data_IF_386391020064
#
_entry.id   IF_386391020064
#
_cell.length_a   1.000
_cell.length_b   1.000
_cell.length_c   1.000
_cell.angle_alpha   90.00
_cell.angle_beta   90.00
_cell.angle_gamma   90.00
#
_symmetry.space_group_name_H-M   'P 1'
#
loop_
_entity.id
_entity.type
_entity.pdbx_description
1 polymer ?
#
# COMPACT_ATOMS: atom_id res chain seq x y z
N UNK A 1 22.27 -7.26 -6.43
CA UNK A 1 22.55 -7.95 -6.46
C UNK A 1 22.16 -8.55 -7.86
N UNK A 2 20.53 -8.16 -7.79
CA UNK A 2 19.92 -8.26 -9.29
C UNK A 2 19.54 -6.88 -9.97
N UNK A 3 18.91 -6.04 -9.26
CA UNK A 3 19.01 -4.09 -9.55
C UNK A 3 20.08 -3.91 -10.52
N UNK A 4 21.44 -4.68 -9.89
CA UNK A 4 22.45 -4.95 -10.64
C UNK A 4 22.51 -5.09 -12.01
N UNK A 5 22.42 -6.67 -11.99
CA UNK A 5 22.56 -7.23 -13.65
C UNK A 5 21.85 -7.18 -14.62
N UNK A 6 20.46 -6.77 -14.71
CA UNK A 6 19.41 -5.85 -15.86
C UNK A 6 20.21 -4.88 -16.07
N UNK A 7 21.09 -3.62 -14.95
CA UNK A 7 21.62 -2.82 -16.03
C UNK A 7 23.12 -3.26 -15.96
N UNK A 8 23.58 -4.12 -15.79
CA UNK A 8 24.95 -4.88 -16.50
C UNK A 8 25.16 -5.07 -17.70
N UNK A 9 23.65 -5.84 -18.82
CA UNK A 9 23.70 -6.28 -19.50
C UNK A 9 23.83 -5.44 -20.96
N UNK A 10 25.18 -4.80 -21.32
CA UNK A 10 25.48 -4.37 -22.22
C UNK A 10 25.87 -3.00 -22.60
N UNK A 11 26.96 -2.64 -22.26
CA UNK A 11 28.25 -1.64 -22.93
C UNK A 11 29.40 -1.31 -22.13
N UNK A 12 30.57 -1.14 -22.61
CA UNK A 12 32.15 -1.28 -22.26
C UNK A 12 31.82 0.20 -21.09
N UNK A 13 31.00 1.18 -21.17
CA UNK A 13 31.38 2.15 -20.31
C UNK A 13 29.58 2.03 -19.74
N UNK A 14 30.09 1.77 -18.44
CA UNK A 14 29.28 2.20 -17.27
C UNK A 14 28.81 3.32 -17.04
N UNK A 15 27.38 3.35 -17.43
CA UNK A 15 26.59 4.63 -17.16
C UNK A 15 26.71 5.49 -15.79
N UNK A 16 26.92 6.58 -15.86
CA UNK A 16 27.21 7.48 -14.28
C UNK A 16 26.08 6.63 -13.69
N UNK A 17 26.15 6.30 -12.15
CA UNK A 17 25.76 5.68 -11.17
C UNK A 17 24.48 7.02 -10.92
N UNK A 18 24.45 8.11 -11.21
CA UNK A 18 23.39 9.31 -10.75
C UNK A 18 22.43 9.33 -12.00
N UNK A 19 22.74 8.65 -13.43
CA UNK A 19 21.68 8.35 -14.42
C UNK A 19 21.25 7.08 -13.69
N UNK A 20 21.60 6.03 -13.90
CA UNK A 20 21.35 4.73 -13.55
C UNK A 20 20.06 5.07 -12.19
N UNK A 21 20.53 5.84 -11.10
CA UNK A 21 19.55 6.14 -10.00
C UNK A 21 18.69 6.96 -10.90
N UNK A 22 18.56 7.97 -11.22
CA UNK A 22 17.29 8.84 -11.80
C UNK A 22 16.47 7.89 -12.56
N UNK A 23 17.22 7.21 -13.34
CA UNK A 23 16.33 6.01 -14.40
C UNK A 23 15.89 5.36 -13.87
N UNK A 24 15.79 4.66 -12.49
CA UNK A 24 15.69 3.68 -11.57
C UNK A 24 14.52 4.60 -10.78
N UNK A 25 14.41 5.69 -10.43
CA UNK A 25 13.97 6.40 -9.84
C UNK A 25 12.54 6.65 -10.86
N UNK A 26 12.43 7.33 -11.70
CA UNK A 26 11.70 7.15 -12.90
C UNK A 26 10.94 5.83 -13.20
N UNK A 27 11.42 4.83 -12.73
CA UNK A 27 10.52 3.60 -13.97
C UNK A 27 9.88 3.36 -12.48
N UNK A 28 10.32 3.28 -11.36
CA UNK A 28 9.94 3.13 -9.78
C UNK A 28 8.35 3.68 -10.07
N UNK A 29 8.64 5.01 -10.17
CA UNK A 29 7.37 6.09 -10.12
C UNK A 29 6.72 5.75 -11.17
N UNK A 30 6.92 5.69 -12.36
CA UNK A 30 5.89 5.42 -13.45
C UNK A 30 5.03 4.41 -13.18
N UNK A 31 5.89 3.02 -12.27
CA UNK A 31 5.26 1.75 -11.82
C UNK A 31 4.00 1.95 -10.79
N UNK A 32 4.30 3.01 -10.07
CA UNK A 32 3.34 3.32 -8.97
C UNK A 32 2.39 4.12 -9.50
N UNK A 33 2.71 4.65 -10.00
CA UNK A 33 1.34 6.14 -11.28
C UNK A 33 0.49 4.61 -12.01
N UNK A 34 0.86 3.68 -12.74
CA UNK A 34 0.61 2.94 -13.43
C UNK A 34 -0.22 1.83 -12.52
N UNK A 35 -0.31 1.33 -11.42
CA UNK A 35 -0.44 0.17 -10.91
C UNK A 35 -1.59 1.21 -9.92
N UNK A 36 -1.77 2.14 -9.72
CA UNK A 36 -2.80 2.87 -8.91
C UNK A 36 -3.78 3.37 -9.96
N UNK A 37 -3.63 3.44 -11.34
CA UNK A 37 -4.48 3.76 -12.19
C UNK A 37 -5.25 2.80 -12.98
N UNK A 38 -4.79 1.50 -12.89
CA UNK A 38 -5.64 0.04 -13.02
C UNK A 38 -6.07 0.07 -11.97
N UNK A 39 -6.04 0.50 -10.24
CA UNK A 39 -6.78 -0.05 -9.27
C UNK A 39 -7.80 1.26 -9.32
N UNK A 40 -7.92 2.02 -10.04
CA UNK A 40 -8.34 2.96 -9.87
C UNK A 40 -9.77 2.85 -11.36
N UNK A 41 -9.60 2.28 -11.99
CA UNK A 41 -10.35 1.26 -13.28
C UNK A 41 -11.29 0.45 -13.42
N UNK A 42 -10.60 -0.76 -12.76
CA UNK A 42 -10.70 -1.73 -12.72
C UNK A 42 -10.92 -2.71 -10.97
N UNK A 43 -12.21 -3.79 -11.22
CA UNK A 43 -12.35 -4.54 -9.42
C UNK A 43 -11.19 -5.48 -9.66
N UNK A 44 -11.07 -5.94 -8.03
CA UNK A 44 -9.98 -6.46 -7.49
C UNK A 44 -10.08 -8.13 -8.40
N UNK A 45 -11.43 -8.58 -8.60
CA UNK A 45 -10.75 -9.71 -9.75
C UNK A 45 -10.27 -9.23 -10.88
N UNK A 46 -11.15 -8.13 -11.59
CA UNK A 46 -10.33 -8.09 -13.14
C UNK A 46 -9.18 -7.73 -12.86
N UNK A 47 -8.24 -7.22 -11.55
CA UNK A 47 -6.62 -6.95 -11.43
C UNK A 47 -6.19 -8.14 -11.23
N UNK A 48 -6.89 -8.91 -10.13
CA UNK A 48 -6.10 -10.76 -10.11
C UNK A 48 -5.95 -11.21 -11.65
N UNK A 49 -6.89 -11.11 -12.63
CA UNK A 49 -6.09 -11.84 -13.52
C UNK A 49 -5.25 -11.10 -13.99
N UNK A 50 -4.86 -9.91 -14.12
CA UNK A 50 -3.90 -9.80 -14.91
C UNK A 50 -2.87 -9.73 -14.19
N UNK A 51 -2.61 -10.12 -12.83
CA UNK A 51 -1.09 -10.07 -12.36
C UNK A 51 -0.74 -11.51 -12.22
N UNK A 52 0.32 -12.35 -12.94
CA UNK A 52 1.07 -13.64 -13.03
C UNK A 52 0.82 -14.00 -11.05
N UNK A 53 0.99 -15.49 -11.32
CA UNK A 53 0.88 -16.03 -10.28
C UNK A 53 1.86 -15.36 -8.89
N UNK A 54 1.97 -15.42 -7.69
CA UNK A 54 3.00 -14.76 -6.32
C UNK A 54 4.40 -15.43 -6.95
N UNK A 55 4.48 -16.69 -7.39
CA UNK A 55 5.58 -17.43 -7.90
C UNK A 55 6.49 -16.85 -8.95
N UNK A 56 5.65 -16.85 -9.84
CA UNK A 56 6.76 -15.70 -10.79
C UNK A 56 7.40 -14.53 -10.96
N UNK A 57 6.20 -13.71 -9.83
CA UNK A 57 6.42 -12.67 -9.80
C UNK A 57 8.02 -12.47 -9.08
N UNK A 58 8.06 -13.70 -8.00
CA UNK A 58 9.10 -13.54 -7.08
C UNK A 58 10.63 -14.08 -7.65
N UNK A 59 10.46 -15.39 -8.33
CA UNK A 59 10.83 -16.54 -9.19
C UNK A 59 11.77 -16.11 -9.82
N UNK A 60 10.96 -15.63 -11.48
CA UNK A 60 11.47 -14.98 -12.41
C UNK A 60 11.52 -13.78 -12.11
N UNK A 61 10.91 -12.52 -12.26
CA UNK A 61 10.85 -11.58 -12.49
C UNK A 61 11.94 -11.17 -11.42
N UNK A 62 12.27 -11.52 -10.29
CA UNK A 62 12.88 -11.19 -9.22
C UNK A 62 12.54 -9.94 -8.84
N UNK A 63 11.29 -9.66 -8.21
CA UNK A 63 11.02 -8.32 -7.74
C UNK A 63 11.33 -8.18 -6.40
N UNK A 64 11.79 -6.96 -6.69
CA UNK A 64 12.02 -6.25 -4.96
C UNK A 64 10.53 -6.07 -4.25
N UNK A 65 10.55 -6.43 -2.24
CA UNK A 65 9.78 -6.40 -1.39
C UNK A 65 8.99 -5.38 -1.40
N UNK A 66 9.38 -4.21 -1.45
CA UNK A 66 8.44 -3.04 -1.96
C UNK A 66 7.72 -2.94 -3.29
N UNK A 67 8.29 -3.28 -4.50
CA UNK A 67 7.32 -3.51 -5.63
C UNK A 67 6.34 -4.65 -5.75
N UNK A 68 6.89 -6.03 -5.31
CA UNK A 68 6.25 -6.98 -5.20
C UNK A 68 4.63 -6.97 -4.40
N UNK A 69 5.07 -6.31 -3.18
CA UNK A 69 3.45 -6.25 -2.03
C UNK A 69 3.11 -4.91 -2.87
N UNK A 70 3.73 -3.90 -3.35
CA UNK A 70 2.84 -2.84 -3.84
C UNK A 70 1.90 -3.79 -4.73
N UNK A 71 2.51 -4.31 -5.47
CA UNK A 71 1.36 -4.64 -6.78
C UNK A 71 0.11 -5.83 -5.96
N UNK A 72 0.97 -7.00 -5.12
CA UNK A 72 -0.06 -8.22 -4.75
C UNK A 72 -1.63 -7.33 -3.17
N UNK A 73 -0.82 -5.86 -2.89
CA UNK A 73 -2.16 -5.31 -1.66
C UNK A 73 -3.81 -5.39 -2.44
N UNK A 74 -3.90 -5.13 -3.47
CA UNK A 74 -4.97 -5.28 -4.11
C UNK A 74 -5.73 -5.80 -3.59
N UNK A 75 -5.48 -7.10 -4.43
CA UNK A 75 -5.35 -8.48 -4.30
C UNK A 75 -5.93 -9.45 -3.26
N UNK A 76 -4.70 -9.15 -2.74
CA UNK A 76 -4.73 -9.40 -0.87
C UNK A 76 -5.95 -9.19 0.00
N UNK A 77 -5.91 -8.06 -0.23
CA UNK A 77 -7.01 -7.26 0.35
C UNK A 77 -8.38 -7.61 0.27
N UNK A 78 -8.76 -7.99 -1.07
CA UNK A 78 -10.16 -8.32 -1.98
C UNK A 78 -10.23 -9.48 -1.25
N UNK A 79 -8.73 -10.66 -0.99
CA UNK A 79 -9.18 -11.80 -0.69
C UNK A 79 -9.58 -12.43 0.76
N UNK A 80 -9.38 -10.89 1.79
CA UNK A 80 -9.53 -10.93 2.87
C UNK A 80 -9.59 -12.21 3.55
N UNK A 81 -10.41 -12.71 4.15
CA UNK A 81 -10.45 -14.30 5.04
C UNK A 81 -10.56 -15.33 3.94
N UNK A 82 -11.02 -15.53 3.05
CA UNK A 82 -11.32 -16.43 2.00
C UNK A 82 -10.06 -17.33 1.57
N UNK A 83 -9.74 -18.68 2.31
CA UNK A 83 -8.43 -19.15 2.36
C UNK A 83 -8.12 -19.95 1.05
N UNK A 84 -9.58 -19.81 0.14
CA UNK A 84 -9.37 -20.78 -1.53
C UNK A 84 -8.49 -19.51 -2.62
N UNK A 85 -8.64 -18.21 -1.81
CA UNK A 85 -8.14 -17.15 -2.69
C UNK A 85 -6.62 -17.68 -3.21
N UNK A 86 -5.90 -17.86 -4.34
CA UNK A 86 -4.55 -17.73 -4.61
C UNK A 86 -3.47 -16.64 -3.66
N UNK A 87 -4.21 -15.63 -3.37
CA UNK A 87 -3.92 -14.40 -3.08
C UNK A 87 -4.13 -14.14 -1.91
N UNK A 88 -4.90 -14.86 -0.86
CA UNK A 88 -5.10 -15.30 0.73
C UNK A 88 -3.64 -15.01 1.58
N UNK A 89 -3.47 -14.15 2.40
CA UNK A 89 -2.33 -13.56 3.08
C UNK A 89 -1.69 -14.93 3.75
N UNK A 90 -1.81 -15.64 4.42
CA UNK A 90 -1.30 -16.76 4.98
C UNK A 90 -1.54 -17.83 3.75
N UNK A 91 -1.79 -18.34 2.56
CA UNK A 91 -1.56 -19.35 1.84
C UNK A 91 -0.46 -19.68 1.34
N UNK A 92 -0.47 -20.36 0.60
CA UNK A 92 1.18 -21.68 0.63
C UNK A 92 1.97 -20.65 -0.88
N UNK A 93 0.95 -20.29 -1.47
CA UNK A 93 1.62 -19.59 -2.96
C UNK A 93 2.47 -18.62 -2.09
N UNK A 94 1.83 -17.25 -1.53
CA UNK A 94 2.30 -16.45 -0.85
C UNK A 94 3.63 -16.70 -0.04
N UNK A 95 3.32 -17.65 0.96
CA UNK A 95 4.60 -18.22 1.72
C UNK A 95 5.80 -18.66 1.32
N UNK A 96 5.56 -19.29 -0.03
CA UNK A 96 6.43 -19.90 -1.07
C UNK A 96 6.94 -18.61 -1.70
N UNK A 97 6.34 -17.69 -1.97
CA UNK A 97 6.79 -16.27 -2.94
C UNK A 97 7.65 -15.64 -2.03
N UNK A 98 7.75 -15.44 -1.07
CA UNK A 98 8.57 -14.57 -0.29
C UNK A 98 9.74 -15.40 0.23
N UNK A 99 9.91 -16.79 -0.11
CA UNK A 99 11.50 -17.41 0.23
C UNK A 99 12.18 -17.24 -0.94
N UNK A 100 11.61 -16.27 -2.37
CA UNK A 100 12.58 -15.79 -3.06
C UNK A 100 12.46 -14.48 -3.59
N UNK A 101 11.95 -13.48 -2.75
CA UNK A 101 12.31 -12.16 -2.64
C UNK A 101 13.34 -11.68 -2.25
N UNK A 102 14.30 -10.68 -3.05
CA UNK A 102 15.60 -9.95 -2.67
C UNK A 102 15.69 -8.84 -1.82
N UNK A 103 15.76 -8.55 -1.04
CA UNK A 103 16.85 -9.42 0.10
C UNK A 103 16.15 -9.95 0.49
N UNK A 104 16.07 -10.97 0.68
CA UNK A 104 15.94 -12.32 1.61
C UNK A 104 16.12 -12.02 3.31
N UNK A 105 15.16 -12.61 4.18
CA UNK A 105 15.18 -11.93 5.28
C UNK A 105 15.63 -13.45 5.91
N UNK A 106 16.38 -13.64 7.24
CA UNK A 106 16.54 -14.57 7.92
C UNK A 106 15.30 -15.08 9.17
N UNK A 107 14.90 -15.76 8.18
CA UNK A 107 13.84 -16.88 8.60
C UNK A 107 13.96 -17.61 10.11
N UNK A 108 15.23 -17.58 10.49
CA UNK A 108 15.84 -18.18 11.71
C UNK A 108 15.17 -17.08 13.27
N UNK A 109 15.29 -15.56 12.23
CA UNK A 109 15.15 -14.54 13.61
C UNK A 109 13.92 -13.41 13.49
N UNK A 110 13.47 -14.08 11.99
CA UNK A 110 11.92 -13.56 11.67
C UNK A 110 11.04 -14.40 11.10
N UNK A 111 9.90 -14.05 11.42
CA UNK A 111 8.75 -15.37 10.82
C UNK A 111 7.99 -14.86 9.47
N UNK A 112 7.44 -15.55 8.85
CA UNK A 112 6.96 -15.30 7.42
C UNK A 112 5.47 -14.60 7.50
N UNK A 113 5.25 -15.13 8.79
CA UNK A 113 3.03 -14.38 9.18
C UNK A 113 4.04 -13.29 9.80
N UNK A 114 4.54 -12.64 10.49
CA UNK A 114 5.19 -10.67 10.81
C UNK A 114 5.04 -10.25 9.72
N UNK A 115 6.23 -10.81 8.69
CA UNK A 115 6.61 -10.27 7.08
C UNK A 115 5.78 -10.11 6.61
N UNK A 116 4.65 -10.98 5.75
CA UNK A 116 3.88 -10.79 5.30
C UNK A 116 2.63 -9.82 6.20
N UNK A 117 2.48 -9.69 7.39
CA UNK A 117 1.78 -8.91 7.91
C UNK A 117 2.03 -7.33 7.78
N UNK A 118 3.64 -7.14 8.10
CA UNK A 118 4.02 -5.97 7.52
C UNK A 118 3.81 -5.48 6.86
N UNK A 119 4.36 -6.26 5.57
CA UNK A 119 4.15 -6.08 3.90
C UNK A 119 3.31 -5.98 3.17
N UNK A 120 1.92 -6.53 3.39
CA UNK A 120 0.56 -6.61 3.07
C UNK A 120 -0.21 -5.27 3.39
N UNK A 121 -0.02 -4.67 4.50
CA UNK A 121 -0.78 -3.82 4.92
C UNK A 121 0.02 -2.29 4.96
N UNK A 122 -0.62 -1.69 4.45
CA UNK A 122 -0.18 0.42 4.28
C UNK A 122 -0.62 1.29 5.56
N UNK A 123 0.34 2.30 5.50
CA UNK A 123 -0.38 3.09 6.60
C UNK A 123 -1.59 3.84 6.87
N UNK A 124 -1.93 3.92 5.34
CA UNK A 124 -3.89 4.02 5.44
C UNK A 124 -4.37 2.84 6.49
N UNK A 125 -4.10 1.54 6.33
CA UNK A 125 -4.96 0.44 7.33
C UNK A 125 -4.81 0.45 8.81
N UNK A 126 -3.48 1.29 9.07
CA UNK A 126 -2.86 0.80 10.91
C UNK A 126 -3.12 2.91 11.19
N UNK A 127 -3.66 3.81 10.71
CA UNK A 127 -3.64 4.43 10.68
C UNK A 127 -4.51 6.21 10.13
N UNK A 128 -5.47 6.66 11.51
CA UNK A 128 -6.53 7.42 10.89
C UNK A 128 -5.85 8.75 11.06
N UNK A 129 -5.74 9.63 10.06
CA UNK A 129 -5.18 11.46 10.33
C UNK A 129 -5.99 11.75 10.69
N UNK A 130 -6.63 11.90 11.48
CA UNK A 130 -8.27 13.15 12.25
C UNK A 130 -7.81 14.34 12.25
N UNK A 131 -6.67 14.83 13.15
CA UNK A 131 -6.60 15.81 12.60
C UNK A 131 -6.28 16.61 11.17
N UNK A 132 -5.79 15.99 10.51
CA UNK A 132 -6.18 16.53 8.99
C UNK A 132 -7.01 16.76 8.05
N UNK A 133 -8.11 15.35 8.51
CA UNK A 133 -9.35 15.73 8.22
C UNK A 133 -9.94 16.61 9.11
N UNK A 134 -10.01 16.96 9.58
CA UNK A 134 -10.36 18.06 10.76
C UNK A 134 -10.08 19.30 10.39
N UNK A 135 -9.06 19.66 10.42
CA UNK A 135 -8.47 20.80 9.30
C UNK A 135 -8.63 21.43 8.04
N UNK A 136 -8.68 20.29 7.04
CA UNK A 136 -9.17 20.32 5.77
C UNK A 136 -10.83 20.48 5.66
N UNK A 137 -12.21 19.97 7.00
CA UNK A 137 -13.45 20.23 6.38
C UNK A 137 -13.75 21.41 7.42
N UNK A 138 -12.48 22.07 8.37
CA UNK A 138 -12.72 23.19 8.70
C UNK A 138 -12.69 24.19 7.79
N UNK A 139 -11.56 24.24 7.31
CA UNK A 139 -11.17 25.43 6.00
C UNK A 139 -12.13 25.35 5.06
N UNK A 140 -12.88 24.30 4.40
CA UNK A 140 -13.97 24.02 3.56
C UNK A 140 -15.26 24.97 3.88
N UNK A 141 -15.59 24.41 5.28
CA UNK A 141 -16.62 25.10 6.16
C UNK A 141 -16.49 26.47 6.06
N UNK A 142 -15.35 27.11 6.72
CA UNK A 142 -15.31 28.39 6.74
C UNK A 142 -15.52 28.64 4.74
N UNK A 143 -14.69 28.61 4.12
CA UNK A 143 -15.30 29.00 2.85
C UNK A 143 -16.99 28.70 2.63
N UNK A 144 -17.78 28.00 2.51
CA UNK A 144 -18.57 27.83 2.92
C UNK A 144 -19.97 28.98 3.39
N UNK A 145 -19.19 29.00 4.63
CA UNK A 145 -19.58 30.60 5.47
C UNK A 145 -19.41 32.08 5.07
N UNK A 146 -17.95 31.60 4.46
CA UNK A 146 -18.00 33.10 3.69
C UNK A 146 -18.98 33.58 2.33
N UNK A 147 -19.24 32.67 1.51
CA UNK A 147 -19.82 32.42 0.73
C UNK A 147 -21.64 32.99 0.81
N UNK A 148 -21.95 32.14 2.11
CA UNK A 148 -23.33 32.70 2.66
C UNK A 148 -23.44 33.92 3.59
N UNK A 149 -22.56 34.50 3.79
CA UNK A 149 -22.26 35.84 4.73
C UNK A 149 -22.46 36.92 3.86
N UNK A 150 -21.51 36.44 2.47
CA UNK A 150 -22.01 37.57 1.52
C UNK A 150 -23.00 37.43 0.37
N UNK A 151 -23.89 36.35 0.89
CA UNK A 151 -25.06 36.09 0.44
C UNK A 151 -24.57 35.68 -1.16
N UNK A 152 -23.22 35.60 -1.72
CA UNK A 152 -22.79 35.30 -3.34
C UNK A 152 -23.81 34.10 -3.42
N UNK A 153 -24.17 33.29 -3.28
CA UNK A 153 -24.75 32.05 -3.87
C UNK A 153 -25.96 32.66 -4.79
N UNK A 154 -27.07 33.23 -4.03
CA UNK A 154 -28.46 33.85 -3.83
C UNK A 154 -27.89 34.67 -5.03
N UNK A 155 -26.97 35.33 -5.50
CA UNK A 155 -26.40 36.19 -6.54
C UNK A 155 -26.35 36.04 -7.54
N UNK A 156 -25.46 34.56 -7.61
CA UNK A 156 -24.57 34.58 -8.55
C UNK A 156 -24.83 32.78 -8.58
N UNK A 157 -25.45 32.66 -10.04
CA UNK A 157 -25.28 30.51 -9.94
C UNK A 157 -23.78 30.13 -10.22
N UNK A 158 -23.00 31.08 -10.58
CA UNK A 158 -21.01 30.18 -10.50
C UNK A 158 -21.11 29.70 -8.86
N UNK A 159 -21.26 30.48 -7.99
CA UNK A 159 -21.20 30.62 -6.85
C UNK A 159 -21.84 30.10 -5.30
N UNK A 160 -23.07 29.54 -5.93
CA UNK A 160 -24.22 28.51 -5.70
C UNK A 160 -23.70 27.35 -5.69
N UNK A 161 -23.41 26.85 -6.94
CA UNK A 161 -22.43 25.90 -7.70
C UNK A 161 -21.19 25.33 -6.83
N UNK A 162 -20.43 26.36 -6.41
CA UNK A 162 -19.23 26.03 -6.09
C UNK A 162 -19.34 25.68 -4.24
N UNK A 163 -20.52 26.53 -3.88
CA UNK A 163 -20.95 26.36 -2.73
C UNK A 163 -21.54 24.30 -2.19
N UNK A 164 -21.83 24.06 -3.31
CA UNK A 164 -22.69 22.48 -3.64
C UNK A 164 -21.53 21.41 -3.36
N UNK A 165 -19.99 22.36 -4.45
CA UNK A 165 -19.06 21.68 -4.69
C UNK A 165 -18.49 21.07 -3.55
N UNK A 166 -18.32 22.62 -2.70
CA UNK A 166 -17.61 22.33 -1.16
C UNK A 166 -18.49 21.40 -0.26
N UNK A 167 -19.56 21.71 -0.11
CA UNK A 167 -20.82 20.58 0.72
C UNK A 167 -20.96 19.23 0.39
N UNK A 168 -20.46 18.76 -1.09
CA UNK A 168 -20.19 17.16 -1.76
C UNK A 168 -18.73 17.04 -1.08
N UNK A 169 -17.66 17.85 -1.28
CA UNK A 169 -16.23 17.57 -0.76
C UNK A 169 -16.33 16.93 0.51
N UNK A 170 -17.30 17.56 1.27
CA UNK A 170 -17.27 17.41 2.71
C UNK A 170 -17.76 16.27 3.30
N UNK A 171 -19.10 16.13 2.45
CA UNK A 171 -20.06 14.67 2.79
C UNK A 171 -18.63 13.55 2.48
N UNK A 172 -17.97 13.42 1.22
CA UNK A 172 -16.79 12.78 1.07
C UNK A 172 -16.12 12.48 2.01
N UNK A 173 -15.52 13.24 2.50
CA UNK A 173 -14.68 13.16 3.27
C UNK A 173 -14.62 12.53 4.96
N UNK A 174 -15.92 13.13 5.21
CA UNK A 174 -16.88 12.54 6.52
C UNK A 174 -16.89 11.04 6.10
N UNK A 175 -17.23 10.75 5.05
CA UNK A 175 -17.26 8.75 4.58
C UNK A 175 -16.39 8.27 4.54
N UNK A 176 -15.03 8.89 3.56
CA UNK A 176 -14.12 8.14 3.59
C UNK A 176 -13.40 8.15 5.08
N UNK A 177 -13.24 8.96 6.02
CA UNK A 177 -12.66 9.06 7.85
C UNK A 177 -13.58 7.66 8.17
N UNK A 178 -14.84 7.90 8.15
CA UNK A 178 -15.49 6.64 8.54
C UNK A 178 -15.32 5.47 8.50
N UNK A 179 -15.37 5.34 6.86
CA UNK A 179 -14.86 4.01 6.36
C UNK A 179 -13.60 3.38 7.06
N UNK A 180 -12.67 4.36 6.97
CA UNK A 180 -11.05 4.45 7.33
C UNK A 180 -10.96 3.87 8.50
N UNK A 181 -11.72 4.80 9.62
CA UNK A 181 -11.77 4.37 11.24
C UNK A 181 -12.43 2.64 11.71
N UNK A 182 -13.69 2.38 10.67
CA UNK A 182 -13.94 1.65 10.67
C UNK A 182 -12.68 0.37 10.52
N UNK A 183 -12.16 0.27 9.24
CA UNK A 183 -10.97 -0.38 8.94
C UNK A 183 -10.27 -0.51 9.61
N UNK A 184 -9.32 0.50 9.71
CA UNK A 184 -8.16 0.85 10.94
C UNK A 184 -8.70 -0.10 12.15
N UNK A 185 -9.41 0.07 13.06
CA UNK A 185 -10.05 -0.68 14.12
C UNK A 185 -10.22 -2.15 13.90
N UNK A 186 -10.75 -2.94 12.64
CA UNK A 186 -10.57 -3.97 11.82
C UNK A 186 -9.45 -4.69 12.36
N UNK A 187 -8.41 -4.00 11.47
CA UNK A 187 -7.18 -4.09 11.38
C UNK A 187 -6.55 -4.17 12.80
N UNK A 188 -6.47 -3.28 13.52
CA UNK A 188 -6.12 -3.21 14.75
C UNK A 188 -6.65 -4.44 15.91
N UNK A 189 -8.00 -4.85 15.97
CA UNK A 189 -8.72 -5.60 16.62
C UNK A 189 -8.02 -7.09 15.88
N UNK A 190 -7.57 -7.13 14.72
CA UNK A 190 -6.90 -8.23 14.13
C UNK A 190 -5.50 -8.71 14.68
N UNK A 191 -4.81 -7.69 14.35
CA UNK A 191 -2.94 -7.46 14.88
C UNK A 191 -2.96 -7.85 16.92
N UNK A 192 -4.27 -7.20 17.41
CA UNK A 192 -4.03 -7.94 18.52
C UNK A 192 -4.32 -9.10 19.26
N UNK A 193 -5.27 -9.51 18.03
CA UNK A 193 -5.91 -11.47 18.11
C UNK A 193 -4.43 -12.16 18.18
N UNK A 194 -3.64 -11.63 16.96
CA UNK A 194 -2.63 -12.51 16.26
C UNK A 194 -1.16 -12.31 17.19
N UNK A 195 -1.16 -10.66 17.85
CA UNK A 195 0.06 -10.64 18.02
C UNK A 195 1.26 -11.34 19.03
N UNK A 196 0.18 -12.30 20.10
CA UNK A 196 1.06 -13.42 20.77
C UNK A 196 1.59 -14.53 19.55
N UNK A 197 1.12 -14.96 18.41
CA UNK A 197 1.74 -15.74 17.94
C UNK A 197 2.30 -15.10 16.69
N UNK A 198 2.38 -13.86 16.71
CA UNK A 198 3.55 -13.06 15.10
C UNK A 198 4.85 -13.81 15.30
N UNK A 199 5.21 -13.38 16.77
CA UNK A 199 6.59 -14.56 17.00
C UNK A 199 6.76 -15.65 17.52
N UNK A 200 6.39 -16.60 17.17
CA UNK A 200 5.99 -17.86 17.97
C UNK A 200 6.98 -18.48 16.76
N UNK A 201 7.34 -19.71 17.19
CA UNK A 201 8.48 -20.55 16.58
C UNK A 201 9.60 -20.04 16.26
N UNK A 202 10.09 -19.38 16.58
CA UNK A 202 11.78 -18.77 15.88
C UNK A 202 13.03 -19.66 16.75
N UNK A 203 13.93 -19.72 16.05
CA UNK A 203 14.90 -20.49 16.30
C UNK A 203 15.82 -19.44 17.19
N UNK A 204 15.77 -18.30 16.45
CA UNK A 204 16.72 -17.03 17.37
C UNK A 204 16.43 -15.60 17.51
N UNK A 205 15.74 -15.54 18.47
CA UNK A 205 14.98 -14.45 19.50
C UNK A 205 16.20 -13.28 19.67
N UNK A 206 17.35 -13.19 19.43
CA UNK A 206 18.21 -12.16 19.57
C UNK A 206 18.23 -11.88 18.76
N UNK A 207 18.21 -11.88 17.50
CA UNK A 207 18.46 -11.57 16.04
C UNK A 207 16.81 -10.60 15.63
N UNK A 208 16.11 -11.20 16.23
CA UNK A 208 14.86 -10.55 15.45
C UNK A 208 14.31 -9.06 15.35
N UNK A 209 15.24 -8.63 16.19
CA UNK A 209 15.05 -7.04 16.39
C UNK A 209 15.89 -6.06 14.67
N UNK A 210 17.60 -7.00 14.86
CA UNK A 210 18.23 -6.44 13.92
C UNK A 210 17.69 -6.99 12.37
N UNK A 211 17.05 -8.25 12.47
CA UNK A 211 16.10 -8.42 11.37
C UNK A 211 14.99 -7.67 10.66
N UNK A 212 14.58 -7.45 11.87
CA UNK A 212 12.82 -6.76 11.31
C UNK A 212 13.60 -5.21 10.49
N UNK A 213 14.29 -4.65 11.53
CA UNK A 213 14.70 -3.32 10.67
C UNK A 213 15.21 -3.25 9.78
N UNK A 214 16.07 -4.43 9.12
CA UNK A 214 16.85 -5.05 8.02
C UNK A 214 15.88 -4.95 6.74
N UNK A 215 14.52 -5.86 7.42
CA UNK A 215 13.91 -6.36 6.10
C UNK A 215 12.27 -5.72 6.15
N UNK A 216 12.12 -5.10 6.83
CA UNK A 216 10.67 -4.61 7.19
C UNK A 216 10.83 -3.01 7.40
#
# INVERSE_FOLDING_TARGET
RQTDDVLFASTDERPPLKLLSGQLDTVREVFTQFSNFLQGQMDADGYAKLLPPASTLAKEYHLQPALFFHAIRPVVRAAGDNTESPWHREGATLLEAVDHLTPHPDWKSLTKRLYLWFWTHSLYDVFVPTAEYDAITQRKKAEIAHIDRERLAYDNPAEKKRRDRLETQISKLREERREQEKHVRGVMDNLRAIKETLLTDLEEHKGTIMCFLQYC
#
